data_IF_094579062627
#
_entry.id   IF_094579062627
#
_cell.length_a   1.000
_cell.length_b   1.000
_cell.length_c   1.000
_cell.angle_alpha   90.00
_cell.angle_beta   90.00
_cell.angle_gamma   90.00
#
_symmetry.space_group_name_H-M   'P 1'
#
loop_
_entity.id
_entity.type
_entity.pdbx_description
1 polymer ?
#
# COMPACT_ATOMS: atom_id res chain seq x y z
N UNK A 1 -22.94 -8.55 26.46
CA UNK A 1 -23.08 -10.04 26.28
C UNK A 1 -24.16 -10.24 25.04
N UNK A 2 -25.33 -9.95 24.91
CA UNK A 2 -26.50 -10.83 24.66
C UNK A 2 -26.38 -9.88 22.92
N UNK A 3 -25.99 -8.71 23.13
CA UNK A 3 -25.95 -8.60 21.78
C UNK A 3 -24.88 -8.93 20.35
N UNK A 4 -23.67 -8.92 21.59
CA UNK A 4 -22.81 -9.92 20.94
C UNK A 4 -23.17 -11.11 20.31
N UNK A 5 -23.67 -12.38 21.37
CA UNK A 5 -24.06 -13.46 20.76
C UNK A 5 -25.39 -13.13 19.90
N UNK A 6 -26.26 -12.33 19.25
CA UNK A 6 -27.12 -11.82 18.39
C UNK A 6 -26.02 -11.71 17.06
N UNK A 7 -24.81 -10.53 17.08
CA UNK A 7 -24.02 -10.56 15.90
C UNK A 7 -23.36 -11.69 15.34
N UNK A 8 -23.07 -12.49 16.49
CA UNK A 8 -21.91 -13.65 15.82
C UNK A 8 -23.34 -14.75 15.15
N UNK A 9 -24.25 -14.62 16.01
CA UNK A 9 -25.27 -15.68 15.50
C UNK A 9 -25.62 -15.24 13.49
N UNK A 10 -25.81 -13.74 13.80
CA UNK A 10 -26.44 -13.09 12.36
C UNK A 10 -25.33 -13.06 11.14
N UNK A 11 -24.07 -13.22 11.89
CA UNK A 11 -23.17 -13.32 11.25
C UNK A 11 -22.85 -14.61 10.58
N UNK A 12 -22.56 -15.75 11.22
CA UNK A 12 -23.20 -17.18 10.81
C UNK A 12 -24.07 -17.34 9.83
N UNK A 13 -25.12 -16.80 10.20
CA UNK A 13 -26.63 -17.24 9.44
C UNK A 13 -26.07 -16.58 7.90
N UNK A 14 -25.37 -14.97 7.93
CA UNK A 14 -25.28 -14.81 6.55
C UNK A 14 -24.17 -15.43 5.73
N UNK A 15 -23.11 -15.92 6.36
CA UNK A 15 -22.38 -16.77 5.83
C UNK A 15 -22.40 -17.83 5.55
N UNK A 16 -23.54 -18.73 5.98
CA UNK A 16 -23.25 -20.56 5.96
C UNK A 16 -24.84 -20.91 5.92
N UNK A 17 -25.56 -20.65 5.99
CA UNK A 17 -27.10 -20.73 5.78
C UNK A 17 -27.29 -20.97 4.70
N UNK A 18 -28.22 -22.38 3.96
CA UNK A 18 -28.42 -22.43 2.86
C UNK A 18 -29.87 -21.55 2.23
N UNK A 19 -30.40 -21.30 3.42
CA UNK A 19 -31.56 -20.51 2.64
C UNK A 19 -31.39 -19.14 2.62
N UNK A 20 -31.74 -18.79 1.29
CA UNK A 20 -31.82 -17.20 0.72
C UNK A 20 -32.43 -16.25 1.33
N UNK A 21 -33.22 -16.77 1.63
CA UNK A 21 -34.20 -15.63 3.02
C UNK A 21 -33.40 -15.24 4.56
N UNK A 22 -33.12 -16.21 4.68
CA UNK A 22 -32.10 -16.27 6.17
C UNK A 22 -31.05 -15.30 6.33
N UNK A 23 -30.24 -15.59 5.17
CA UNK A 23 -29.22 -14.80 4.89
C UNK A 23 -29.24 -13.19 4.47
N UNK A 24 -30.75 -12.99 3.29
CA UNK A 24 -31.12 -11.78 2.94
C UNK A 24 -31.39 -11.56 4.80
N UNK A 25 -32.60 -11.98 5.70
CA UNK A 25 -32.90 -11.63 6.61
C UNK A 25 -31.76 -11.03 8.02
N UNK A 26 -30.73 -11.90 7.59
CA UNK A 26 -29.50 -11.58 8.64
C UNK A 26 -28.78 -10.54 8.06
N UNK A 27 -28.86 -10.08 6.55
CA UNK A 27 -27.94 -8.77 6.18
C UNK A 27 -28.69 -7.15 6.73
N UNK A 28 -29.96 -7.63 6.49
CA UNK A 28 -31.08 -6.45 7.04
C UNK A 28 -30.82 -6.44 8.24
N UNK A 29 -30.62 -7.29 9.41
CA UNK A 29 -30.41 -6.74 11.05
C UNK A 29 -29.07 -6.53 11.08
N UNK A 30 -28.06 -7.09 10.55
CA UNK A 30 -26.41 -6.40 10.27
C UNK A 30 -26.80 -4.95 9.71
N UNK A 31 -26.99 -4.54 8.51
CA UNK A 31 -27.16 -3.16 8.33
C UNK A 31 -27.40 -2.45 9.46
N UNK A 32 -29.02 -2.67 9.69
CA UNK A 32 -30.00 -2.00 10.93
C UNK A 32 -28.82 -1.47 12.05
N UNK A 33 -28.11 -2.78 12.37
CA UNK A 33 -27.09 -2.92 13.32
C UNK A 33 -25.82 -1.92 13.56
N UNK A 34 -25.50 -1.37 12.08
CA UNK A 34 -24.24 -0.70 11.81
C UNK A 34 -24.85 0.72 11.93
N UNK A 35 -25.84 0.81 11.75
CA UNK A 35 -26.82 1.98 12.27
C UNK A 35 -26.89 2.30 13.67
N UNK A 36 -26.61 1.75 14.18
CA UNK A 36 -27.04 1.86 16.01
C UNK A 36 -25.69 2.22 16.58
N UNK A 37 -25.82 3.07 17.93
CA UNK A 37 -24.41 3.53 18.54
C UNK A 37 -24.27 2.31 19.20
N UNK A 38 -24.82 1.41 19.66
CA UNK A 38 -24.39 0.09 20.25
C UNK A 38 -23.30 -0.80 19.48
N UNK A 39 -23.18 -0.26 18.18
CA UNK A 39 -21.97 -0.75 17.22
C UNK A 39 -20.60 -0.60 17.33
N UNK A 40 -20.83 0.69 18.02
CA UNK A 40 -19.50 1.37 18.58
C UNK A 40 -18.69 0.12 19.60
N UNK A 41 -19.38 -0.09 20.85
CA UNK A 41 -19.04 -1.01 21.72
C UNK A 41 -18.99 -2.15 21.82
N UNK A 42 -20.00 -2.89 20.75
CA UNK A 42 -20.03 -3.81 20.24
C UNK A 42 -18.76 -4.54 19.33
N UNK A 43 -18.73 -4.29 18.80
CA UNK A 43 -17.61 -4.17 17.71
C UNK A 43 -16.11 -3.74 18.33
N UNK A 44 -15.84 -3.02 19.02
CA UNK A 44 -14.95 -2.63 20.13
C UNK A 44 -14.82 -4.26 21.00
N UNK A 45 -15.47 -4.48 21.59
CA UNK A 45 -15.48 -5.37 22.86
C UNK A 45 -15.21 -6.59 21.46
N UNK A 46 -15.69 -7.17 20.52
CA UNK A 46 -15.25 -8.12 20.28
C UNK A 46 -13.98 -8.24 19.64
N UNK A 47 -13.23 -7.20 18.80
CA UNK A 47 -11.59 -7.35 18.43
C UNK A 47 -10.42 -7.77 19.46
N UNK A 48 -11.59 -6.80 21.34
CA UNK A 48 -10.30 -6.38 22.30
C UNK A 48 -10.46 -7.82 22.85
N UNK A 49 -11.79 -8.54 22.90
CA UNK A 49 -11.23 -9.54 24.57
C UNK A 49 -10.83 -10.77 23.91
N UNK A 50 -10.47 -11.19 25.24
CA UNK A 50 -9.35 -12.16 25.56
C UNK A 50 -10.17 -13.61 25.19
N UNK A 51 -11.00 -13.81 24.71
CA UNK A 51 -11.49 -14.91 24.42
C UNK A 51 -10.56 -16.16 23.70
N UNK A 52 -9.52 -16.62 24.00
CA UNK A 52 -9.02 -18.13 23.56
C UNK A 52 -9.50 -19.04 24.65
N UNK A 53 -10.34 -19.35 24.36
CA UNK A 53 -11.25 -19.93 25.01
C UNK A 53 -11.60 -21.02 24.22
N UNK A 54 -11.62 -22.41 23.87
CA UNK A 54 -12.13 -23.01 23.43
C UNK A 54 -13.47 -23.56 23.74
N UNK A 55 -14.79 -22.93 23.83
CA UNK A 55 -15.41 -23.06 24.42
C UNK A 55 -15.88 -24.53 23.35
N UNK A 56 -15.78 -25.80 23.81
CA UNK A 56 -16.39 -26.84 23.22
C UNK A 56 -17.96 -26.95 22.43
N UNK A 57 -18.28 -26.02 22.04
CA UNK A 57 -19.33 -26.18 21.41
C UNK A 57 -19.67 -24.72 20.28
N UNK A 58 -19.14 -23.83 20.43
CA UNK A 58 -19.10 -22.46 18.79
C UNK A 58 -18.82 -23.07 17.67
N UNK A 59 -19.81 -23.74 16.80
CA UNK A 59 -19.93 -24.05 15.41
C UNK A 59 -19.06 -22.83 14.73
N UNK A 60 -18.83 -21.61 14.84
CA UNK A 60 -18.31 -20.30 14.11
C UNK A 60 -16.91 -20.18 14.04
N UNK A 61 -16.05 -20.43 12.89
CA UNK A 61 -15.13 -19.64 12.67
C UNK A 61 -14.87 -17.88 13.20
N UNK A 62 -14.66 -17.87 14.45
CA UNK A 62 -14.79 -17.14 15.48
C UNK A 62 -13.84 -15.54 14.30
N UNK A 63 -13.16 -16.03 13.60
CA UNK A 63 -12.96 -14.92 13.14
C UNK A 63 -13.63 -14.19 11.95
N UNK A 64 -14.63 -15.08 11.24
CA UNK A 64 -15.43 -13.66 10.29
C UNK A 64 -16.22 -12.75 11.55
N UNK A 65 -16.66 -13.26 12.65
CA UNK A 65 -16.75 -12.07 13.61
C UNK A 65 -16.30 -10.84 14.23
N UNK A 66 -15.06 -11.23 14.07
CA UNK A 66 -13.62 -10.22 14.41
C UNK A 66 -13.54 -9.48 13.03
N UNK A 67 -13.38 -10.07 12.00
CA UNK A 67 -13.82 -9.12 10.24
C UNK A 67 -14.65 -8.55 10.76
N UNK A 68 -15.95 -8.77 10.52
CA UNK A 68 -17.13 -8.06 10.55
C UNK A 68 -16.62 -6.96 11.38
N UNK A 69 -16.76 -6.87 12.73
CA UNK A 69 -16.34 -6.32 13.72
C UNK A 69 -15.59 -5.23 13.15
N UNK A 70 -14.16 -5.27 12.58
CA UNK A 70 -13.28 -4.29 11.93
C UNK A 70 -13.72 -3.53 10.76
N UNK A 71 -14.63 -4.21 9.79
CA UNK A 71 -14.99 -3.47 9.10
C UNK A 71 -16.01 -2.31 9.60
N UNK A 72 -17.08 -2.67 10.35
CA UNK A 72 -17.92 -1.89 11.41
C UNK A 72 -17.12 -0.52 11.62
N UNK A 73 -16.29 -0.84 12.46
CA UNK A 73 -15.51 0.13 12.94
C UNK A 73 -14.82 1.11 11.55
N UNK A 74 -14.68 0.59 10.99
CA UNK A 74 -13.42 0.90 9.39
C UNK A 74 -14.78 2.13 9.32
N UNK A 75 -16.01 1.89 9.02
CA UNK A 75 -17.11 2.30 8.17
C UNK A 75 -17.75 3.45 9.37
N UNK A 76 -17.66 2.94 10.13
CA UNK A 76 -18.94 3.75 11.41
C UNK A 76 -17.74 5.51 11.61
N UNK A 77 -16.37 5.06 11.62
CA UNK A 77 -15.15 6.13 11.92
C UNK A 77 -15.07 6.47 10.74
N UNK A 78 -15.14 6.26 9.55
CA UNK A 78 -15.09 7.32 8.21
C UNK A 78 -16.41 7.95 8.48
N UNK A 79 -17.35 7.37 8.72
CA UNK A 79 -18.91 8.17 8.46
C UNK A 79 -19.45 8.84 9.68
N UNK A 80 -19.12 8.61 10.68
CA UNK A 80 -19.46 9.36 12.08
C UNK A 80 -18.53 9.91 13.08
N UNK A 81 -17.07 9.14 12.58
CA UNK A 81 -16.11 9.45 13.36
C UNK A 81 -15.55 10.77 14.00
N UNK A 82 -16.00 12.03 13.13
CA UNK A 82 -15.57 13.55 13.44
C UNK A 82 -17.31 13.56 14.69
N UNK A 83 -18.25 13.19 14.97
CA UNK A 83 -19.34 13.16 16.35
C UNK A 83 -18.27 13.08 17.12
N UNK A 84 -17.39 11.95 17.51
CA UNK A 84 -16.72 11.37 18.73
C UNK A 84 -16.21 12.42 19.78
N UNK A 85 -16.56 12.27 21.02
CA UNK A 85 -15.50 13.46 21.90
C UNK A 85 -14.09 12.65 21.93
N UNK A 86 -12.75 13.62 22.13
CA UNK A 86 -11.96 13.39 22.02
C UNK A 86 -11.42 12.46 23.41
N UNK A 87 -12.12 12.08 24.20
CA UNK A 87 -11.51 10.84 25.23
C UNK A 87 -12.48 9.71 24.71
N UNK A 88 -13.40 9.56 24.00
CA UNK A 88 -13.66 8.02 23.40
C UNK A 88 -13.00 8.01 21.83
N UNK A 89 -12.50 8.72 21.20
CA UNK A 89 -11.47 8.73 19.95
C UNK A 89 -10.44 8.08 20.76
N UNK A 90 -9.54 8.45 21.76
CA UNK A 90 -8.41 7.85 22.60
C UNK A 90 -8.72 6.42 22.96
N UNK A 91 -9.72 6.31 23.69
CA UNK A 91 -10.04 4.89 24.05
C UNK A 91 -9.99 4.43 22.57
N UNK A 92 -10.84 4.47 22.04
CA UNK A 92 -10.77 3.64 20.90
C UNK A 92 -9.52 3.46 19.95
N UNK A 93 -8.40 4.26 19.97
CA UNK A 93 -7.35 4.22 19.51
C UNK A 93 -6.56 2.85 20.12
N UNK A 94 -6.34 3.13 21.34
CA UNK A 94 -5.59 2.11 22.44
C UNK A 94 -6.47 0.71 22.05
N UNK A 95 -7.49 0.42 22.32
CA UNK A 95 -8.31 -0.74 21.55
C UNK A 95 -8.34 -0.97 20.23
N UNK A 96 -8.06 -0.29 19.40
CA UNK A 96 -7.68 -0.47 18.18
C UNK A 96 -6.47 -1.15 17.83
N UNK A 97 -5.37 -0.51 18.82
CA UNK A 97 -3.83 -0.57 18.49
C UNK A 97 -3.53 -2.21 19.49
N UNK A 98 -4.42 -2.76 20.21
CA UNK A 98 -4.20 -3.90 20.89
C UNK A 98 -5.13 -5.08 20.33
N UNK A 99 -6.47 -4.90 19.23
CA UNK A 99 -6.31 -5.44 18.33
C UNK A 99 -5.70 -5.28 17.16
N UNK A 100 -4.65 -4.60 16.88
CA UNK A 100 -4.04 -4.62 15.74
C UNK A 100 -2.39 -6.04 16.43
N UNK A 101 -2.67 -5.48 17.62
CA UNK A 101 -1.36 -6.44 17.95
C UNK A 101 -1.16 -7.85 18.40
N UNK A 102 -3.08 -7.98 18.50
CA UNK A 102 -3.39 -9.56 19.27
C UNK A 102 -4.11 -10.21 17.50
N UNK A 103 -4.07 -9.51 16.65
CA UNK A 103 -4.31 -10.09 15.37
C UNK A 103 -2.94 -10.07 14.13
N UNK A 104 -1.75 -9.45 14.79
CA UNK A 104 -0.32 -9.37 14.08
C UNK A 104 0.01 -10.90 13.25
N UNK A 105 -0.66 -12.12 13.98
CA UNK A 105 -0.18 -13.17 13.67
C UNK A 105 -1.54 -13.71 13.15
N UNK A 106 -2.35 -13.25 12.74
CA UNK A 106 -3.95 -13.53 12.53
C UNK A 106 -3.95 -13.42 10.84
N UNK A 107 -5.11 -13.81 10.66
CA UNK A 107 -5.50 -13.59 8.72
C UNK A 107 -5.02 -12.01 8.49
N UNK A 108 -4.43 -12.07 7.43
CA UNK A 108 -3.71 -10.61 6.84
C UNK A 108 -4.81 -9.75 6.63
N UNK A 109 -5.88 -10.32 6.20
CA UNK A 109 -7.16 -8.96 5.45
C UNK A 109 -7.83 -8.55 6.82
N UNK A 110 -8.40 -9.38 8.15
CA UNK A 110 -8.54 -8.64 9.05
C UNK A 110 -7.68 -7.58 10.04
N UNK A 111 -6.28 -7.93 9.62
CA UNK A 111 -5.24 -7.41 10.39
C UNK A 111 -5.15 -5.52 9.23
N UNK A 112 -5.23 -5.79 8.00
CA UNK A 112 -5.88 -4.61 7.00
C UNK A 112 -7.46 -3.70 7.09
N UNK A 113 -8.10 -4.45 7.65
CA UNK A 113 -8.83 -3.76 8.29
C UNK A 113 -9.09 -2.90 9.41
N UNK A 114 -8.23 -3.52 10.44
CA UNK A 114 -7.95 -2.87 11.88
C UNK A 114 -6.85 -1.79 11.45
N UNK A 115 -6.15 -2.19 10.60
CA UNK A 115 -5.19 -1.11 10.46
C UNK A 115 -5.79 0.30 9.18
N UNK A 116 -6.71 -0.18 8.83
CA UNK A 116 -7.35 0.49 8.05
C UNK A 116 -8.30 1.99 9.25
N UNK A 117 -9.15 1.14 10.04
CA UNK A 117 -9.79 1.84 11.06
C UNK A 117 -9.00 2.18 11.47
N UNK A 118 -7.73 1.82 12.20
CA UNK A 118 -6.89 3.13 12.97
C UNK A 118 -6.49 4.39 12.25
N UNK A 119 -5.96 4.51 11.04
CA UNK A 119 -5.43 5.26 9.59
C UNK A 119 -6.93 6.46 10.10
N UNK A 120 -8.26 5.59 9.51
CA UNK A 120 -9.04 6.68 9.45
C UNK A 120 -9.56 7.23 10.93
N UNK A 121 -9.02 6.96 11.98
CA UNK A 121 -9.58 7.38 13.05
C UNK A 121 -8.56 8.41 13.13
N UNK A 122 -6.73 8.01 12.94
CA UNK A 122 -6.02 9.01 13.41
C UNK A 122 -6.38 10.01 12.61
N UNK A 123 -6.54 10.07 11.44
CA UNK A 123 -6.77 11.35 10.10
C UNK A 123 -7.58 12.23 10.72
N UNK A 124 -9.20 11.78 11.71
CA UNK A 124 -9.91 12.59 12.18
C UNK A 124 -9.94 12.91 13.68
N UNK A 125 -8.28 12.89 14.38
CA UNK A 125 -7.60 13.25 15.63
C UNK A 125 -6.52 14.24 15.37
N UNK A 126 -6.15 14.34 14.27
CA UNK A 126 -4.84 15.50 13.94
C UNK A 126 -4.99 16.52 14.24
N UNK A 127 -6.27 17.20 14.49
CA UNK A 127 -6.51 18.38 14.74
C UNK A 127 -6.49 18.69 16.45
N UNK A 128 -6.02 17.19 17.21
CA UNK A 128 -6.49 17.39 18.62
C UNK A 128 -5.35 16.58 19.50
N UNK A 129 -4.25 16.63 18.78
CA UNK A 129 -2.86 15.83 19.40
C UNK A 129 -2.24 15.78 18.48
N UNK A 130 -1.19 14.77 18.83
CA UNK A 130 -0.20 14.20 18.04
C UNK A 130 0.02 13.11 18.26
N UNK A 131 -1.29 12.35 17.34
CA UNK A 131 -1.71 10.86 17.18
C UNK A 131 -0.62 10.13 16.56
N UNK A 132 -0.16 10.67 15.02
CA UNK A 132 0.56 10.14 14.63
C UNK A 132 1.56 9.74 15.88
N UNK A 133 2.43 10.78 16.55
CA UNK A 133 3.30 10.25 17.38
C UNK A 133 3.33 9.18 18.32
N UNK A 134 1.99 9.39 18.94
CA UNK A 134 1.39 8.33 19.84
C UNK A 134 1.51 6.82 19.07
N UNK A 135 1.03 7.03 17.73
CA UNK A 135 1.34 5.77 17.01
C UNK A 135 2.22 4.96 16.79
N UNK A 136 3.75 6.12 16.44
CA UNK A 136 4.60 5.18 16.19
C UNK A 136 5.54 5.04 17.31
N UNK A 137 5.28 5.31 18.26
CA UNK A 137 5.82 4.94 19.64
C UNK A 137 4.93 3.81 19.72
N UNK A 138 3.60 3.14 19.56
CA UNK A 138 3.16 2.36 19.84
C UNK A 138 3.66 1.12 18.93
N UNK A 139 3.82 1.41 17.68
CA UNK A 139 4.53 0.60 16.96
C UNK A 139 6.40 0.37 16.89
N UNK A 140 6.64 1.23 17.79
CA UNK A 140 8.22 0.40 18.29
C UNK A 140 7.88 -0.71 19.35
N UNK A 141 7.18 -0.72 19.82
CA UNK A 141 6.56 -1.50 21.03
C UNK A 141 5.95 -2.67 20.41
N UNK A 142 5.13 -2.52 19.10
CA UNK A 142 4.93 -3.77 18.70
C UNK A 142 6.34 -4.76 17.84
N UNK A 143 7.25 -4.11 17.43
CA UNK A 143 8.07 -4.57 16.83
C UNK A 143 8.71 -5.93 17.96
N UNK A 144 8.92 -5.68 19.14
CA UNK A 144 9.47 -6.41 20.36
C UNK A 144 8.50 -7.62 20.51
N UNK A 145 7.65 -8.03 19.67
CA UNK A 145 6.87 -8.84 19.68
C UNK A 145 7.06 -10.10 18.93
N UNK A 146 6.67 -11.70 18.84
CA UNK A 146 6.97 -12.53 17.36
C UNK A 146 5.71 -11.90 16.52
N UNK A 147 6.18 -12.10 15.07
CA UNK A 147 5.38 -11.87 13.86
C UNK A 147 5.06 -9.89 14.26
N UNK A 148 5.19 -9.27 15.01
CA UNK A 148 5.22 -7.79 15.25
C UNK A 148 5.56 -6.89 14.03
N UNK A 149 6.42 -7.24 13.62
CA UNK A 149 6.69 -6.57 12.07
C UNK A 149 5.74 -6.73 10.97
N UNK A 150 4.93 -7.76 11.09
CA UNK A 150 3.96 -7.73 9.67
C UNK A 150 3.14 -7.11 10.06
N UNK A 151 2.99 -6.33 11.21
CA UNK A 151 1.60 -5.66 11.82
C UNK A 151 2.18 -4.15 11.38
N UNK A 152 3.76 -3.99 12.02
CA UNK A 152 4.15 -2.39 11.53
C UNK A 152 4.11 -2.48 10.16
N UNK A 153 4.70 -3.47 9.57
CA UNK A 153 4.51 -3.10 7.65
C UNK A 153 3.13 -2.58 7.11
N UNK A 154 2.07 -3.45 7.98
CA UNK A 154 0.75 -3.13 7.37
C UNK A 154 0.23 -1.68 7.72
N UNK A 155 0.31 -1.77 9.01
CA UNK A 155 0.10 -0.35 9.57
C UNK A 155 0.89 0.47 8.65
N UNK A 156 2.18 0.57 8.37
CA UNK A 156 2.64 1.71 7.69
C UNK A 156 2.14 2.33 6.27
N UNK A 157 2.00 0.69 5.90
CA UNK A 157 1.31 0.88 4.11
C UNK A 157 -0.16 1.66 4.17
N UNK A 158 -0.64 1.32 5.16
CA UNK A 158 -2.65 1.93 5.11
C UNK A 158 -2.10 2.95 5.69
N UNK A 159 -1.19 3.59 6.40
CA UNK A 159 -1.39 5.41 7.03
C UNK A 159 -1.17 6.22 5.76
N UNK A 160 -0.11 5.85 4.53
CA UNK A 160 -0.49 6.65 3.43
C UNK A 160 -1.81 6.66 2.79
N UNK A 161 -1.78 5.41 2.31
CA UNK A 161 -3.12 5.31 1.70
C UNK A 161 -4.32 5.57 1.97
N UNK A 162 -4.59 5.74 3.35
CA UNK A 162 -6.10 6.80 3.53
C UNK A 162 -6.13 8.07 3.42
N UNK A 163 -4.97 8.80 2.87
CA UNK A 163 -4.40 10.09 2.40
C UNK A 163 -5.01 9.94 0.71
N UNK A 164 -4.27 9.28 0.29
CA UNK A 164 -4.83 8.80 -1.16
C UNK A 164 -6.45 8.67 -1.48
N UNK A 165 -6.61 7.78 -0.63
CA UNK A 165 -8.50 7.40 -0.87
C UNK A 165 -9.23 8.93 -0.41
N UNK A 166 -8.75 9.22 0.73
CA UNK A 166 -9.67 10.31 1.18
C UNK A 166 -10.22 11.50 0.16
N UNK A 167 -8.66 11.97 -0.82
CA UNK A 167 -8.82 12.36 -2.10
C UNK A 167 -9.73 12.13 -3.06
N UNK A 168 -9.89 11.00 -3.58
CA UNK A 168 -10.81 10.62 -4.05
C UNK A 168 -12.75 10.10 -3.86
N UNK A 169 -12.44 10.27 -2.93
CA UNK A 169 -13.76 10.11 -2.32
C UNK A 169 -14.56 11.51 -1.43
N UNK A 170 -15.82 11.65 -1.82
CA UNK A 170 -16.40 12.93 -0.85
C UNK A 170 -16.57 13.12 0.54
N UNK A 171 -15.41 12.75 1.19
CA UNK A 171 -14.55 12.53 2.53
C UNK A 171 -15.36 14.40 3.07
N UNK A 172 -16.16 13.77 4.38
CA UNK A 172 -16.57 14.94 5.22
C UNK A 172 -15.34 15.57 5.84
N UNK A 173 -14.36 15.53 5.45
CA UNK A 173 -12.81 16.12 6.08
C UNK A 173 -12.21 17.13 4.84
N UNK A 174 -11.92 18.28 6.17
CA UNK A 174 -11.38 19.38 5.29
C UNK A 174 -9.90 18.87 4.30
N UNK A 175 -9.94 19.64 3.53
CA UNK A 175 -8.24 19.70 3.18
C UNK A 175 -7.32 19.92 3.92
N UNK A 176 -7.34 20.92 4.43
CA UNK A 176 -6.17 21.35 6.07
C UNK A 176 -6.16 20.35 6.67
N UNK A 177 -7.03 19.41 7.10
CA UNK A 177 -7.15 17.93 8.19
C UNK A 177 -6.31 16.92 7.35
N UNK A 178 -6.37 16.89 5.83
CA UNK A 178 -6.00 15.80 5.23
C UNK A 178 -4.00 16.20 5.10
N UNK A 179 -3.88 18.01 4.48
CA UNK A 179 -2.55 18.09 4.70
C UNK A 179 -1.64 18.27 5.59
N UNK A 180 -2.10 18.55 7.04
CA UNK A 180 -1.69 18.66 8.06
C UNK A 180 -1.43 16.94 8.95
N UNK A 181 -2.28 15.74 8.18
CA UNK A 181 -2.22 14.57 8.32
C UNK A 181 -0.88 14.19 7.73
N UNK A 182 -1.08 14.40 6.21
CA UNK A 182 0.09 13.93 5.55
C UNK A 182 1.75 14.67 5.81
N UNK A 183 1.76 16.02 6.41
CA UNK A 183 2.65 16.77 6.75
C UNK A 183 3.27 16.27 8.28
N UNK A 184 2.41 15.74 9.32
CA UNK A 184 3.11 14.63 10.25
C UNK A 184 3.21 13.38 10.13
N UNK A 185 3.01 12.88 9.15
CA UNK A 185 3.47 11.65 8.66
C UNK A 185 4.65 11.75 7.60
N UNK A 186 4.74 12.61 6.96
CA UNK A 186 5.68 12.52 6.26
C UNK A 186 7.15 12.83 7.67
N UNK A 187 6.81 13.48 8.84
CA UNK A 187 7.88 14.01 9.56
C UNK A 187 8.68 12.84 10.34
N UNK A 188 8.11 11.62 9.96
CA UNK A 188 8.67 9.75 10.81
C UNK A 188 9.27 9.43 9.55
N UNK A 189 9.34 9.80 8.35
CA UNK A 189 9.76 9.16 7.17
C UNK A 189 11.62 8.27 7.34
N UNK A 190 11.97 9.04 8.09
CA UNK A 190 13.36 8.79 8.24
C UNK A 190 13.26 7.25 8.87
N UNK A 191 12.07 7.76 9.98
CA UNK A 191 12.22 5.89 11.00
C UNK A 191 11.24 5.01 9.58
N UNK A 192 10.72 5.44 9.00
CA UNK A 192 10.21 4.28 7.97
C UNK A 192 11.26 3.63 7.11
N UNK A 193 11.96 4.56 6.28
CA UNK A 193 12.84 3.82 5.27
C UNK A 193 13.93 3.14 6.11
N UNK A 194 14.26 3.67 7.15
CA UNK A 194 15.03 2.69 8.02
C UNK A 194 14.01 1.41 8.73
N UNK A 195 13.26 1.42 9.08
CA UNK A 195 12.50 -0.03 9.06
C UNK A 195 12.07 -0.69 7.59
N UNK A 196 12.21 -0.10 6.80
CA UNK A 196 11.85 -0.63 5.65
C UNK A 196 13.41 -1.22 5.10
N UNK A 197 14.47 -0.31 5.12
CA UNK A 197 15.81 -1.38 4.88
C UNK A 197 16.24 -2.87 5.90
N UNK A 198 15.98 -2.36 7.23
CA UNK A 198 16.14 -3.01 8.28
C UNK A 198 15.34 -4.93 7.46
N UNK A 199 14.02 -4.73 7.27
CA UNK A 199 13.32 -5.68 6.62
C UNK A 199 13.77 -6.22 5.62
N UNK A 200 14.12 -5.16 4.97
CA UNK A 200 14.77 -5.80 3.51
C UNK A 200 16.48 -6.54 3.70
N UNK A 201 17.06 -6.43 4.56
CA UNK A 201 18.38 -7.02 4.40
C UNK A 201 18.14 -8.98 5.34
N UNK A 202 17.10 -8.17 5.91
CA UNK A 202 16.83 -9.73 6.99
C UNK A 202 16.24 -10.42 5.82
N UNK A 203 16.01 -10.98 4.38
CA UNK A 203 15.37 -11.09 3.44
C UNK A 203 16.08 -12.54 2.79
N UNK A 204 17.30 -12.40 3.15
CA UNK A 204 17.72 -12.99 1.62
C UNK A 204 17.67 -14.76 2.05
N UNK A 205 16.97 -15.36 2.93
CA UNK A 205 16.94 -16.75 2.22
C UNK A 205 15.78 -17.33 1.99
N UNK A 206 16.51 -17.79 0.88
CA UNK A 206 14.99 -18.75 -0.32
C UNK A 206 14.17 -19.52 0.36
N UNK A 207 13.17 -18.58 0.07
CA UNK A 207 11.61 -19.57 0.34
C UNK A 207 10.20 -18.65 -0.13
N UNK A 208 9.28 -19.24 -0.13
CA UNK A 208 8.14 -18.07 -0.45
C UNK A 208 7.94 -17.65 0.29
N UNK A 209 8.06 -17.55 1.93
CA UNK A 209 7.70 -16.59 2.85
C UNK A 209 8.99 -15.04 2.78
N UNK A 210 9.76 -15.25 1.45
CA UNK A 210 10.83 -14.16 1.89
C UNK A 210 10.08 -13.45 0.59
N UNK A 211 9.41 -14.07 -0.47
CA UNK A 211 9.40 -13.38 -1.34
C UNK A 211 7.71 -12.52 -1.07
N UNK A 212 6.72 -12.98 -0.50
CA UNK A 212 5.64 -12.53 0.21
C UNK A 212 5.93 -11.11 1.36
N UNK A 213 7.26 -11.61 1.73
CA UNK A 213 7.99 -10.09 2.67
C UNK A 213 8.07 -9.20 1.53
N UNK A 214 8.67 -9.25 0.48
CA UNK A 214 9.51 -8.32 -0.97
C UNK A 214 8.21 -7.70 -0.54
N UNK A 215 7.37 -8.36 -1.36
CA UNK A 215 5.82 -7.42 -1.71
C UNK A 215 5.41 -6.80 -0.48
N UNK A 216 5.11 -7.02 0.34
CA UNK A 216 4.67 -6.20 1.84
C UNK A 216 5.95 -5.04 1.91
N UNK A 217 6.84 -4.98 1.60
CA UNK A 217 7.65 -3.97 1.60
C UNK A 217 7.49 -2.88 0.65
N UNK A 218 7.71 -3.59 -0.79
CA UNK A 218 7.45 -2.92 -1.76
C UNK A 218 6.30 -2.08 -1.77
N UNK A 219 4.93 -2.60 -1.40
CA UNK A 219 4.04 -2.06 -1.14
C UNK A 219 3.72 -0.55 -0.77
N UNK A 220 4.43 -1.02 0.88
CA UNK A 220 4.52 0.09 1.85
C UNK A 220 5.31 0.80 1.58
N UNK A 221 6.50 0.89 0.94
CA UNK A 221 7.61 1.98 -0.06
C UNK A 221 6.59 2.84 -0.79
N UNK A 222 5.90 1.60 -2.20
CA UNK A 222 5.24 2.60 -3.01
C UNK A 222 4.00 3.63 -1.92
N UNK A 223 3.43 3.46 -0.92
CA UNK A 223 2.37 3.73 -0.46
C UNK A 223 3.15 5.13 0.17
N UNK A 224 4.34 4.82 0.53
CA UNK A 224 5.21 6.41 1.20
C UNK A 224 5.49 7.07 -0.01
N UNK A 225 6.39 6.49 -1.17
CA UNK A 225 6.60 7.26 -2.32
C UNK A 225 5.13 8.39 -2.94
N UNK A 226 4.05 7.36 -2.54
CA UNK A 226 2.73 8.16 -3.49
C UNK A 226 2.03 10.16 -2.43
N UNK A 227 2.62 9.64 -1.00
CA UNK A 227 2.39 10.88 -0.13
C UNK A 227 3.95 11.64 -0.75
N UNK A 228 5.12 11.54 -0.81
CA UNK A 228 6.53 12.20 -0.75
C UNK A 228 7.35 11.99 0.09
N UNK A 229 7.39 10.91 0.20
CA UNK A 229 8.63 10.40 1.37
C UNK A 229 9.76 11.02 0.72
N UNK A 230 10.28 11.27 -0.23
CA UNK A 230 11.44 11.72 -0.70
C UNK A 230 11.39 13.21 -1.04
N UNK A 231 10.60 13.83 -1.15
CA UNK A 231 10.55 15.21 -1.53
C UNK A 231 11.80 15.99 -0.36
N UNK A 232 11.60 15.51 0.64
CA UNK A 232 12.25 16.79 1.43
C UNK A 232 13.71 15.97 1.92
N UNK A 233 14.34 14.59 0.51
CA UNK A 233 15.10 13.99 0.61
C UNK A 233 16.72 15.20 -0.23
N UNK A 234 17.62 15.17 0.18
CA UNK A 234 18.75 16.02 -0.83
C UNK A 234 18.74 15.20 -1.99
N UNK A 235 18.33 15.82 -3.77
CA UNK A 235 18.45 14.85 -4.71
C UNK A 235 19.28 14.34 -5.00
N UNK A 236 20.76 13.97 -4.33
CA UNK A 236 21.74 13.56 -4.58
C UNK A 236 21.95 12.16 -3.80
N UNK A 237 20.75 11.94 -3.11
CA UNK A 237 21.33 10.70 -2.09
C UNK A 237 20.19 9.67 -2.06
N UNK A 238 19.11 9.66 -2.85
CA UNK A 238 18.69 9.18 -3.86
C UNK A 238 18.77 8.02 -4.19
N UNK A 239 19.89 8.20 -5.26
CA UNK A 239 20.55 7.29 -5.94
C UNK A 239 21.34 6.18 -5.41
N UNK A 240 21.82 6.75 -4.19
CA UNK A 240 22.74 6.41 -3.12
C UNK A 240 22.18 5.04 -2.37
N UNK A 241 20.56 5.04 -2.22
CA UNK A 241 19.98 5.08 -1.10
C UNK A 241 19.86 3.51 -1.13
N UNK A 242 20.13 2.62 -0.43
CA UNK A 242 20.28 1.16 -0.33
C UNK A 242 18.83 0.70 -0.66
N UNK A 243 17.77 0.85 -0.47
CA UNK A 243 16.09 0.81 -1.19
C UNK A 243 16.10 0.98 -2.31
N UNK A 244 16.80 1.73 -3.13
CA UNK A 244 16.22 1.80 -4.70
C UNK A 244 17.07 0.39 -5.13
N UNK A 245 18.56 0.13 -4.16
CA UNK A 245 18.82 -0.87 -4.93
C UNK A 245 18.24 -2.34 -4.61
N UNK A 246 17.49 -2.58 -3.49
CA UNK A 246 16.64 -3.26 -3.20
C UNK A 246 15.25 -3.63 -3.89
N UNK A 247 14.88 -2.92 -4.68
CA UNK A 247 13.75 -2.33 -5.37
C UNK A 247 14.34 -3.24 -7.29
N UNK A 248 15.31 -2.65 -7.78
CA UNK A 248 15.90 -2.62 -8.72
C UNK A 248 16.51 -4.35 -8.61
N UNK A 249 16.63 -5.02 -7.52
CA UNK A 249 16.90 -6.82 -7.20
C UNK A 249 15.66 -7.19 -7.49
N UNK A 250 14.78 -6.95 -6.67
CA UNK A 250 13.21 -7.47 -6.77
C UNK A 250 12.60 -7.46 -8.17
N UNK A 251 13.17 -6.76 -9.59
CA UNK A 251 12.59 -7.22 -10.66
C UNK A 251 12.91 -7.93 -11.55
N UNK A 252 14.34 -9.17 -10.14
CA UNK A 252 14.11 -10.53 -11.19
C UNK A 252 13.72 -11.41 -10.09
N UNK A 253 13.10 -10.94 -9.35
CA UNK A 253 11.83 -12.00 -8.76
C UNK A 253 10.16 -12.02 -9.26
N UNK A 254 10.00 -13.06 -10.09
CA UNK A 254 8.38 -13.07 -10.48
C UNK A 254 7.18 -12.55 -9.22
N UNK A 255 7.66 -12.75 -8.57
CA UNK A 255 6.73 -12.37 -7.18
C UNK A 255 6.47 -11.29 -7.14
N UNK A 256 7.41 -10.37 -7.26
CA UNK A 256 8.36 -8.73 -6.40
C UNK A 256 7.66 -8.13 -8.02
N UNK A 257 7.90 -8.54 -8.91
CA UNK A 257 8.06 -7.36 -10.34
C UNK A 257 7.51 -6.40 -11.09
N UNK A 258 5.71 -7.01 -10.68
CA UNK A 258 4.89 -5.61 -10.74
C UNK A 258 5.28 -4.50 -9.78
N UNK A 259 5.12 -5.24 -8.43
CA UNK A 259 5.33 -3.94 -7.38
C UNK A 259 6.47 -3.07 -7.72
N UNK A 260 7.96 -3.81 -7.80
CA UNK A 260 8.71 -3.45 -8.35
C UNK A 260 8.95 -1.85 -9.11
N UNK A 261 8.80 -2.36 -10.55
CA UNK A 261 7.87 -1.53 -11.46
C UNK A 261 6.91 -0.52 -11.16
N UNK A 262 6.47 -0.85 -10.69
CA UNK A 262 5.39 0.61 -9.87
C UNK A 262 6.04 1.23 -8.99
N UNK A 263 6.84 1.19 -8.19
CA UNK A 263 7.48 1.57 -7.75
C UNK A 263 8.30 2.85 -7.95
N UNK A 264 9.39 2.37 -9.09
CA UNK A 264 10.51 2.80 -9.47
C UNK A 264 9.92 3.90 -10.67
N UNK A 265 8.24 3.66 -11.31
CA UNK A 265 7.76 4.79 -11.98
C UNK A 265 7.51 5.66 -11.48
N UNK A 266 6.69 5.33 -10.08
CA UNK A 266 6.18 6.47 -9.34
C UNK A 266 7.33 7.14 -8.51
N UNK A 267 8.77 6.62 -8.25
CA UNK A 267 9.64 7.57 -7.85
C UNK A 267 10.67 8.21 -9.41
N UNK A 268 10.11 7.82 -10.21
CA UNK A 268 10.38 8.53 -11.83
C UNK A 268 9.58 9.67 -11.83
N UNK A 269 8.59 9.52 -11.66
CA UNK A 269 7.53 10.94 -11.94
C UNK A 269 7.51 11.63 -11.06
N UNK A 270 8.58 11.81 -9.85
CA UNK A 270 8.38 12.26 -8.52
C UNK A 270 10.01 12.90 -8.20
N UNK A 271 10.79 12.42 -8.85
CA UNK A 271 12.64 12.42 -8.47
C UNK A 271 13.04 13.31 -9.67
N UNK A 272 13.21 14.40 -9.47
CA UNK A 272 13.92 14.62 -11.29
C UNK A 272 15.23 13.92 -11.10
N UNK A 273 16.57 13.65 -10.08
CA UNK A 273 17.15 12.88 -9.92
C UNK A 273 17.57 11.51 -11.17
N UNK A 274 16.54 10.91 -10.32
CA UNK A 274 16.04 9.63 -10.28
C UNK A 274 16.54 9.08 -12.34
N UNK A 275 15.73 9.48 -12.93
CA UNK A 275 15.48 9.07 -14.21
C UNK A 275 17.13 9.13 -15.18
N UNK A 276 17.90 10.30 -14.77
CA UNK A 276 19.43 9.80 -15.02
C UNK A 276 19.93 8.37 -14.75
N UNK A 277 19.67 8.65 -13.33
CA UNK A 277 20.31 7.11 -12.75
C UNK A 277 19.96 5.96 -13.30
N UNK A 278 18.38 5.96 -14.07
CA UNK A 278 17.88 4.69 -14.32
C UNK A 278 18.49 4.57 -15.45
N UNK A 279 18.31 5.78 -16.44
CA UNK A 279 19.28 5.84 -17.53
C UNK A 279 20.44 5.16 -17.99
N UNK A 280 21.50 5.52 -17.23
CA UNK A 280 22.61 4.74 -17.07
C UNK A 280 22.38 3.40 -16.55
N UNK A 281 21.39 2.71 -16.16
CA UNK A 281 21.59 1.43 -16.12
C UNK A 281 20.39 0.59 -17.09
N UNK A 282 19.82 1.26 -18.26
CA UNK A 282 19.01 0.87 -18.91
C UNK A 282 19.57 -0.24 -19.54
N UNK A 283 21.02 -0.27 -20.56
CA UNK A 283 21.72 -1.32 -21.10
C UNK A 283 21.64 -2.35 -20.09
N UNK A 284 22.15 -2.53 -18.58
CA UNK A 284 21.72 -3.64 -17.78
C UNK A 284 20.60 -4.25 -17.31
N UNK A 285 19.57 -3.34 -17.31
CA UNK A 285 18.11 -3.98 -17.50
C UNK A 285 17.46 -4.14 -18.78
N UNK A 286 17.81 -4.14 -19.40
CA UNK A 286 17.62 -4.68 -21.07
C UNK A 286 18.47 -5.67 -21.33
N UNK A 287 19.69 -5.78 -21.18
CA UNK A 287 21.04 -6.98 -21.75
C UNK A 287 20.07 -8.62 -20.84
N UNK A 288 19.73 -7.99 -18.83
CA UNK A 288 19.27 -8.91 -17.93
C UNK A 288 18.41 -9.48 -17.92
N UNK A 289 17.13 -8.57 -18.24
CA UNK A 289 15.72 -8.45 -18.42
C UNK A 289 14.81 -8.94 -19.58
N UNK A 290 14.79 -8.08 -20.34
CA UNK A 290 14.38 -7.25 -21.52
C UNK A 290 14.45 -8.18 -22.51
N UNK A 291 15.82 -8.69 -23.23
CA UNK A 291 16.37 -9.23 -23.64
C UNK A 291 15.73 -11.03 -23.64
N UNK A 292 15.79 -11.75 -22.47
CA UNK A 292 15.40 -13.05 -22.24
C UNK A 292 13.70 -12.74 -22.35
N UNK A 293 12.93 -11.99 -22.07
CA UNK A 293 11.61 -11.98 -22.06
C UNK A 293 11.36 -11.79 -23.11
N UNK A 294 11.91 -11.26 -23.81
CA UNK A 294 11.56 -11.21 -25.62
C UNK A 294 11.65 -12.57 -26.45
N UNK A 295 12.68 -13.36 -25.63
CA UNK A 295 12.90 -14.47 -26.56
C UNK A 295 12.13 -15.77 -26.04
N UNK A 296 11.29 -15.65 -24.43
CA UNK A 296 10.59 -16.25 -23.49
C UNK A 296 9.23 -15.97 -24.27
N UNK A 297 8.81 -14.69 -24.58
CA UNK A 297 7.17 -14.02 -25.00
C UNK A 297 6.88 -14.15 -23.53
N UNK A 298 7.49 -13.39 -22.61
CA UNK A 298 6.97 -12.96 -21.51
C UNK A 298 6.70 -11.01 -21.31
N UNK A 299 5.21 -11.38 -21.67
CA UNK A 299 4.72 -9.79 -21.89
C UNK A 299 4.24 -9.24 -20.53
N UNK A 300 4.27 -9.84 -19.41
CA UNK A 300 4.68 -9.11 -18.16
C UNK A 300 5.71 -8.66 -17.86
N UNK A 301 6.51 -9.06 -18.30
CA UNK A 301 8.14 -8.32 -18.39
C UNK A 301 8.48 -7.15 -19.22
N UNK A 302 8.07 -7.78 -20.27
CA UNK A 302 8.22 -6.72 -21.62
C UNK A 302 7.21 -5.26 -21.69
N UNK A 303 5.98 -5.78 -21.24
CA UNK A 303 5.44 -4.43 -20.61
C UNK A 303 5.41 -4.08 -19.75
N UNK A 304 6.02 -4.63 -18.57
CA UNK A 304 6.60 -3.55 -17.30
C UNK A 304 7.76 -2.44 -17.47
N UNK A 305 8.85 -3.38 -18.38
CA UNK A 305 9.74 -2.26 -18.81
C UNK A 305 9.58 -1.64 -19.76
N UNK A 306 8.56 -1.63 -20.60
CA UNK A 306 7.86 -0.66 -21.83
C UNK A 306 7.68 0.45 -21.14
N UNK A 307 6.76 0.16 -19.84
CA UNK A 307 6.19 1.22 -18.81
C UNK A 307 7.40 1.91 -17.89
N UNK A 308 8.20 1.58 -17.49
CA UNK A 308 9.58 2.32 -16.84
C UNK A 308 10.35 2.87 -17.89
N UNK A 309 10.50 2.33 -18.86
CA UNK A 309 11.46 3.38 -20.15
C UNK A 309 10.72 4.35 -20.44
N UNK A 310 9.43 4.25 -20.77
CA UNK A 310 8.91 5.22 -21.29
C UNK A 310 8.48 6.35 -20.57
N UNK A 311 8.14 5.95 -18.93
CA UNK A 311 8.44 7.15 -17.89
C UNK A 311 9.88 7.49 -17.67
N UNK A 312 10.79 6.63 -18.00
CA UNK A 312 12.18 7.34 -17.72
C UNK A 312 12.77 8.55 -18.73
N UNK A 313 12.30 8.16 -19.97
CA UNK A 313 12.48 8.94 -21.58
C UNK A 313 11.16 10.74 -21.07
N UNK A 314 10.45 10.14 -20.51
CA UNK A 314 9.26 10.85 -20.35
C UNK A 314 9.86 12.19 -18.96
N UNK A 315 9.94 11.70 -18.06
CA UNK A 315 10.91 12.48 -16.73
C UNK A 315 11.77 13.15 -17.22
N UNK A 316 12.55 13.06 -17.88
CA UNK A 316 13.90 13.99 -18.47
C UNK A 316 14.06 13.99 -19.79
N UNK A 317 13.46 14.94 -20.65
CA UNK A 317 13.30 14.86 -22.23
C UNK A 317 14.55 14.91 -22.40
N UNK A 318 15.24 16.58 -21.95
CA UNK A 318 16.44 17.05 -22.22
C UNK A 318 17.49 16.09 -22.46
N UNK A 319 17.92 14.73 -21.14
CA UNK A 319 18.77 13.84 -21.67
C UNK A 319 18.59 12.65 -22.46
N UNK A 320 17.40 12.71 -23.34
CA UNK A 320 16.92 11.93 -24.21
C UNK A 320 17.56 12.91 -25.72
N UNK A 321 17.11 14.42 -25.73
CA UNK A 321 17.34 14.88 -27.08
C UNK A 321 19.07 15.07 -26.98
N UNK A 322 19.81 14.95 -25.61
CA UNK A 322 21.48 14.87 -25.81
C UNK A 322 21.92 13.69 -26.45
N UNK A 323 21.44 12.60 -26.88
CA UNK A 323 21.83 11.71 -28.03
C UNK A 323 22.53 10.70 -27.46
N UNK A 324 22.69 10.74 -26.42
CA UNK A 324 23.94 9.59 -25.55
C UNK A 324 23.72 8.34 -25.63
N UNK A 325 24.93 7.51 -25.54
CA UNK A 325 24.81 6.28 -25.84
C UNK A 325 23.52 5.25 -25.00
N UNK A 326 23.34 6.16 -23.82
CA UNK A 326 22.35 5.46 -23.05
C UNK A 326 21.04 6.02 -23.54
N UNK A 327 20.74 7.25 -23.81
CA UNK A 327 19.21 8.03 -24.76
C UNK A 327 19.17 6.68 -25.46
N UNK A 328 20.40 6.23 -26.34
CA UNK A 328 19.88 5.58 -27.59
C UNK A 328 19.63 3.86 -27.22
N UNK A 329 20.50 3.93 -26.09
CA UNK A 329 19.91 2.26 -25.89
C UNK A 329 18.26 2.23 -25.08
N UNK A 330 17.90 3.27 -24.45
CA UNK A 330 16.68 3.23 -24.29
C UNK A 330 15.49 3.67 -25.08
N UNK A 331 16.03 3.99 -26.57
CA UNK A 331 15.23 4.12 -27.57
C UNK A 331 14.76 2.94 -28.32
N UNK A 332 16.36 2.33 -27.93
CA UNK A 332 16.49 1.04 -28.67
C UNK A 332 15.48 -0.61 -27.93
N UNK A 333 15.48 -0.14 -26.56
CA UNK A 333 15.05 -0.95 -25.74
C UNK A 333 13.56 -1.13 -26.18
N UNK A 334 12.83 0.44 -26.15
CA UNK A 334 11.72 0.81 -26.30
C UNK A 334 10.82 0.14 -27.74
N UNK A 335 11.83 0.23 -28.73
CA UNK A 335 11.42 -0.04 -30.47
C UNK A 335 11.45 -1.88 -30.16
N UNK A 336 12.48 -2.64 -29.33
CA UNK A 336 12.23 -3.66 -29.32
C UNK A 336 10.85 -4.64 -28.64
N UNK A 337 10.47 -3.43 -27.50
CA UNK A 337 8.97 -3.68 -26.70
C UNK A 337 7.79 -3.29 -27.88
N UNK A 338 8.17 -2.76 -28.89
CA UNK A 338 7.06 -1.88 -29.49
C UNK A 338 6.96 -3.11 -30.64
N UNK A 339 7.98 -3.59 -31.38
CA UNK A 339 8.28 -4.84 -32.58
C UNK A 339 7.84 -6.23 -32.14
N UNK A 340 7.41 -6.03 -30.05
CA UNK A 340 7.44 -7.50 -30.01
C UNK A 340 5.57 -7.80 -30.76
N UNK A 341 5.94 -9.14 -31.15
CA UNK A 341 4.73 -9.78 -31.77
C UNK A 341 3.51 -10.26 -30.59
N UNK A 342 2.60 -9.27 -29.76
CA UNK A 342 1.73 -9.08 -29.26
C UNK A 342 0.33 -9.45 -29.89
N UNK A 343 -0.60 -9.90 -29.35
CA UNK A 343 -1.86 -9.97 -30.17
C UNK A 343 -3.09 -8.91 -29.09
N UNK A 344 -2.53 -8.22 -28.29
CA UNK A 344 -2.62 -7.08 -27.42
C UNK A 344 -1.58 -5.69 -28.05
N UNK A 345 -2.29 -4.57 -27.97
CA UNK A 345 -2.01 -3.55 -28.32
C UNK A 345 -1.07 -2.68 -26.80
N UNK A 346 -1.47 -3.06 -25.91
CA UNK A 346 -1.28 -2.68 -24.63
C UNK A 346 0.21 -2.30 -24.46
N UNK A 347 1.45 -3.33 -24.56
CA UNK A 347 2.68 -3.32 -24.66
C UNK A 347 2.94 -1.62 -25.88
N UNK A 348 2.91 -1.62 -27.00
CA UNK A 348 2.66 -0.67 -27.43
C UNK A 348 2.31 0.47 -27.27
N UNK A 349 1.01 0.47 -26.78
CA UNK A 349 0.34 1.64 -26.60
C UNK A 349 1.02 2.26 -25.05
N UNK A 350 1.64 1.48 -24.04
CA UNK A 350 2.50 2.28 -23.22
C UNK A 350 3.50 3.36 -23.93
N UNK A 351 4.12 2.88 -24.91
CA UNK A 351 5.07 3.50 -25.44
C UNK A 351 4.72 5.01 -26.29
N UNK A 352 3.27 5.24 -26.36
CA UNK A 352 3.42 5.97 -27.39
C UNK A 352 3.56 7.58 -26.74
N UNK A 353 3.57 8.28 -25.66
CA UNK A 353 3.63 8.56 -24.94
C UNK A 353 5.06 9.41 -24.96
N UNK A 354 5.62 8.52 -24.85
CA UNK A 354 7.26 8.73 -25.18
C UNK A 354 7.94 9.18 -26.44
N UNK A 355 7.23 8.58 -27.25
CA UNK A 355 7.38 9.23 -28.99
C UNK A 355 6.70 10.13 -29.48
N UNK A 356 5.76 10.29 -28.65
CA UNK A 356 5.01 11.82 -28.74
C UNK A 356 5.42 12.90 -28.60
N UNK A 357 6.43 12.75 -27.42
CA UNK A 357 6.78 14.12 -26.41
C UNK A 357 8.02 13.99 -27.22
N UNK A 358 8.77 12.94 -27.95
CA UNK A 358 9.89 13.57 -28.34
C UNK A 358 10.14 13.62 -29.86
N UNK A 359 9.36 13.14 -30.66
CA UNK A 359 8.60 14.12 -31.98
C UNK A 359 8.30 15.34 -31.71
N UNK A 360 7.62 16.00 -30.57
CA UNK A 360 7.20 17.00 -30.46
C UNK A 360 8.49 17.78 -30.11
N UNK A 361 9.18 17.80 -29.06
CA UNK A 361 10.99 18.17 -28.40
C UNK A 361 11.48 18.41 -29.90
N UNK A 362 11.52 17.60 -30.20
CA UNK A 362 12.47 17.79 -31.97
C UNK A 362 11.91 18.66 -33.10
N UNK A 363 10.32 18.65 -32.87
CA UNK A 363 9.84 19.64 -33.94
C UNK A 363 9.82 21.20 -33.40
N UNK A 364 9.91 21.42 -31.82
CA UNK A 364 10.14 22.40 -31.04
C UNK A 364 11.60 23.27 -31.11
N UNK A 365 12.44 22.31 -31.03
CA UNK A 365 14.11 22.65 -31.12
C UNK A 365 14.49 22.95 -32.39
N UNK A 366 13.20 22.75 -33.74
CA UNK A 366 13.86 23.01 -34.63
C UNK A 366 13.24 24.93 -34.89
N UNK A 367 12.28 25.53 -34.07
CA UNK A 367 11.76 26.86 -34.08
C UNK A 367 12.97 27.71 -33.38
#
# INVERSE_FOLDING_TARGET
MELRMKVSQAVHVLNHDTQSCNRVAANQWLVQFQQTGAAWEVATAILTSDHVQPSMSSFVPDLEVEFFAAQILKRKIQNEGYLLQLGVKDALLNALLVAAKKFSSGPPQLLTQICLALSALILRTVEHGKPIDRLFYSLQNLQSVDNGNLAVLEMLTVLPEEVVDSQNVDCKISSSCRSQYARELLLHTPMVLEFLLQQSEKGFDCGTQSQEKNRKILRCLLSWVRVGCFSEIPQGSLPTHPLLNFVLKSLQDVASFDLAIEVLVELVSRHEGLPQVLLCRVHFLKEMLLLPSLSTGDEKVIGGLACLFSEVGQAAPSLIVDASAEALALADALLSCVAFPSEDWEIADSTLQFWYCHLLAKILNFF
#
